data_IF_746845753551
#
_entry.id   IF_746845753551
#
_cell.length_a   1.000
_cell.length_b   1.000
_cell.length_c   1.000
_cell.angle_alpha   90.00
_cell.angle_beta   90.00
_cell.angle_gamma   90.00
#
_symmetry.space_group_name_H-M   'P 1'
#
loop_
_entity.id
_entity.type
_entity.pdbx_description
1 polymer ?
#
# COMPACT_ATOMS: atom_id res chain seq x y z
N UNK A 1 13.36 12.16 -5.83
CA UNK A 1 14.45 11.50 -5.22
C UNK A 1 13.75 9.95 -5.34
N UNK A 2 13.97 9.29 -5.76
CA UNK A 2 13.96 7.62 -5.86
C UNK A 2 14.16 6.80 -4.24
N UNK A 3 13.23 6.70 -4.36
CA UNK A 3 13.20 5.89 -2.50
C UNK A 3 14.19 4.52 -3.25
N UNK A 4 14.99 4.12 -2.34
CA UNK A 4 15.81 3.24 -2.45
C UNK A 4 14.48 1.95 -2.34
N UNK A 5 14.58 0.92 -3.30
CA UNK A 5 13.97 -0.43 -2.96
C UNK A 5 14.28 -1.10 -2.16
N UNK A 6 13.31 -1.99 -0.80
CA UNK A 6 13.41 -2.44 0.19
C UNK A 6 13.46 -3.71 -0.09
N UNK A 7 14.15 -4.40 0.75
CA UNK A 7 14.48 -5.77 0.07
C UNK A 7 13.98 -6.59 1.56
N UNK A 8 13.40 -6.16 2.43
CA UNK A 8 12.78 -7.08 3.93
C UNK A 8 11.28 -6.99 4.05
N UNK A 9 11.12 -7.58 4.76
CA UNK A 9 9.49 -6.63 5.40
C UNK A 9 10.22 -6.54 7.04
N UNK A 10 9.68 -5.89 7.53
CA UNK A 10 9.85 -5.41 9.04
C UNK A 10 8.99 -5.29 9.85
N UNK A 11 8.11 -6.62 10.44
CA UNK A 11 7.12 -6.33 11.27
C UNK A 11 7.25 -5.71 12.72
N UNK A 12 5.79 -5.02 12.84
CA UNK A 12 6.17 -3.98 13.37
C UNK A 12 6.66 -2.74 13.65
N UNK A 13 7.26 -2.15 12.22
CA UNK A 13 7.98 -1.10 11.55
C UNK A 13 6.83 -0.39 10.59
N UNK A 14 7.13 0.63 10.62
CA UNK A 14 5.84 1.58 9.59
C UNK A 14 6.47 0.95 8.38
N UNK A 15 5.88 0.52 7.41
CA UNK A 15 5.71 0.53 5.86
C UNK A 15 5.55 1.63 5.02
N UNK A 16 6.57 2.16 3.85
CA UNK A 16 6.09 3.06 3.05
C UNK A 16 5.79 2.60 1.93
N UNK A 17 5.12 3.52 1.12
CA UNK A 17 5.13 3.30 -0.29
C UNK A 17 6.88 3.78 -1.21
N UNK A 18 6.68 3.84 -2.45
CA UNK A 18 7.83 4.11 -3.12
C UNK A 18 7.44 5.54 -2.96
N UNK A 19 7.42 6.82 -2.71
CA UNK A 19 7.07 8.02 -2.47
C UNK A 19 7.26 8.63 -0.80
N UNK A 20 7.78 7.32 0.12
CA UNK A 20 8.01 7.41 1.31
C UNK A 20 6.75 7.94 2.14
N UNK A 21 5.50 7.37 1.96
CA UNK A 21 4.62 8.20 2.39
C UNK A 21 4.01 6.54 3.27
N UNK A 22 3.49 6.65 4.33
CA UNK A 22 3.32 5.53 5.11
C UNK A 22 1.67 5.22 4.25
N UNK A 23 2.10 3.83 4.31
CA UNK A 23 0.96 2.72 4.18
C UNK A 23 -0.37 3.15 4.57
N UNK A 24 -1.64 3.26 3.80
CA UNK A 24 -3.01 3.05 4.78
C UNK A 24 -3.66 2.18 3.87
N UNK A 25 -3.82 0.80 4.31
CA UNK A 25 -4.46 0.01 3.68
C UNK A 25 -4.83 -1.42 5.26
N UNK A 26 -5.33 -0.82 5.75
CA UNK A 26 -6.19 -1.34 7.17
C UNK A 26 -6.79 -2.13 7.01
N UNK A 27 -6.86 -3.38 7.90
CA UNK A 27 -8.10 -4.29 8.20
C UNK A 27 -9.02 -4.71 6.51
N UNK A 28 -7.74 -4.56 5.25
CA UNK A 28 -8.40 -4.99 4.01
C UNK A 28 -8.06 -6.17 3.86
N UNK A 29 -7.29 -6.25 2.21
CA UNK A 29 -7.27 -7.68 1.65
C UNK A 29 -6.58 -7.67 0.11
N UNK A 30 -5.59 -8.66 -0.22
CA UNK A 30 -4.89 -8.64 -1.10
C UNK A 30 -5.63 -9.23 -2.26
N UNK A 31 -5.49 -8.96 -3.43
CA UNK A 31 -6.24 -9.66 -4.77
C UNK A 31 -4.76 -10.12 -5.86
N UNK A 32 -4.20 -10.48 -6.35
CA UNK A 32 -3.57 -10.72 -7.44
C UNK A 32 -4.39 -10.93 -8.92
N UNK A 33 -3.69 -10.37 -10.10
CA UNK A 33 -3.84 -10.17 -10.90
C UNK A 33 -2.65 -9.78 -11.73
N UNK A 34 -2.02 -10.57 -12.85
CA UNK A 34 -1.31 -10.72 -14.08
C UNK A 34 0.12 -9.52 -13.86
N UNK A 35 0.51 -10.80 -12.51
CA UNK A 35 2.04 -10.69 -11.78
C UNK A 35 1.65 -9.71 -10.86
N UNK A 36 0.44 -9.08 -9.90
CA UNK A 36 0.28 -7.75 -9.76
C UNK A 36 -0.18 -7.62 -8.06
N UNK A 37 0.30 -7.93 -7.04
CA UNK A 37 -0.05 -8.07 -5.76
C UNK A 37 -0.82 -6.56 -5.68
N UNK A 38 -2.20 -6.39 -5.48
CA UNK A 38 -3.04 -5.06 -5.14
C UNK A 38 -3.67 -4.99 -3.45
N UNK A 39 -3.25 -4.51 -2.94
CA UNK A 39 -3.94 -4.41 -0.97
C UNK A 39 -5.05 -3.51 -1.21
N UNK A 40 -6.01 -3.41 -1.11
CA UNK A 40 -7.17 -2.55 -0.77
C UNK A 40 -7.49 -2.60 0.95
N UNK A 41 -7.30 -1.09 1.44
CA UNK A 41 -7.68 -1.18 3.10
C UNK A 41 -8.28 0.02 3.49
N UNK A 42 -8.82 0.09 4.17
CA UNK A 42 -9.39 1.34 5.07
C UNK A 42 -8.37 2.66 5.19
N UNK A 43 -8.23 3.57 5.04
CA UNK A 43 -7.36 4.75 4.80
C UNK A 43 -7.91 5.57 6.27
N UNK A 44 -6.34 5.61 7.31
CA UNK A 44 -7.15 5.59 8.93
C UNK A 44 -7.28 6.90 9.21
N UNK A 45 -6.79 8.29 8.37
CA UNK A 45 -6.21 9.88 8.36
C UNK A 45 -7.19 10.42 8.59
N UNK A 46 -8.68 10.08 8.95
CA UNK A 46 -9.61 10.66 9.52
C UNK A 46 -10.56 11.02 8.35
N UNK A 47 -9.91 10.04 7.29
CA UNK A 47 -11.61 9.97 5.86
C UNK A 47 -12.19 8.87 5.53
N UNK A 48 -13.07 8.68 5.51
CA UNK A 48 -13.66 7.47 5.05
C UNK A 48 -13.63 7.45 3.94
N UNK A 49 -12.44 6.58 3.75
CA UNK A 49 -11.28 6.10 2.18
C UNK A 49 -11.33 4.68 2.10
N UNK A 50 -11.11 4.00 0.97
CA UNK A 50 -10.35 2.83 0.49
C UNK A 50 -9.12 2.76 -0.14
N UNK A 51 -8.05 3.00 0.28
CA UNK A 51 -6.95 3.01 -0.80
C UNK A 51 -6.58 1.81 -1.57
N UNK A 52 -5.61 2.16 -2.49
CA UNK A 52 -5.76 0.53 -2.94
C UNK A 52 -3.89 1.25 -3.26
N UNK A 53 -2.86 -0.08 -2.60
CA UNK A 53 -1.55 0.15 -3.26
C UNK A 53 -1.37 -1.24 -4.32
N UNK A 54 -0.37 -1.37 -4.95
CA UNK A 54 0.28 -2.50 -5.95
C UNK A 54 1.71 -2.47 -5.77
N UNK A 55 2.01 -4.08 -6.07
CA UNK A 55 3.55 -4.65 -5.84
C UNK A 55 3.43 -6.17 -6.66
N UNK A 56 4.72 -5.79 -6.76
CA UNK A 56 5.24 -7.13 -7.52
C UNK A 56 6.03 -8.33 -6.59
N UNK A 57 6.70 -7.76 -5.06
CA UNK A 57 7.26 -8.25 -4.60
C UNK A 57 6.58 -8.55 -2.86
N UNK A 58 5.82 -7.73 -3.03
CA UNK A 58 4.93 -7.69 -1.43
C UNK A 58 6.00 -6.81 -0.94
N UNK A 59 6.70 -6.26 -1.08
CA UNK A 59 8.10 -5.02 -0.38
C UNK A 59 7.45 -3.65 -0.57
N UNK A 60 8.03 -3.56 -1.91
CA UNK A 60 7.81 -2.35 -2.61
C UNK A 60 6.39 -2.35 -3.01
N UNK A 61 5.79 -1.31 -2.76
CA UNK A 61 4.30 -0.80 -2.87
C UNK A 61 4.32 0.65 -3.86
N UNK A 62 3.42 0.67 -4.32
CA UNK A 62 2.88 2.20 -5.44
C UNK A 62 1.98 1.99 -5.38
N UNK A 63 1.51 3.44 -4.45
CA UNK A 63 -0.14 3.90 -4.54
C UNK A 63 -0.67 4.05 -5.31
N UNK A 64 -1.63 3.68 -5.67
CA UNK A 64 -2.26 3.80 -7.23
C UNK A 64 -3.85 4.64 -7.06
N UNK A 65 -4.90 4.79 -5.81
CA UNK A 65 -5.29 5.57 -5.86
C UNK A 65 -6.15 5.47 -4.36
N UNK A 66 -6.78 6.21 -3.83
CA UNK A 66 -8.36 5.90 -3.25
C UNK A 66 -9.01 5.55 -3.98
N UNK A 67 -9.27 4.32 -4.31
CA UNK A 67 -10.43 3.51 -5.14
C UNK A 67 -11.95 4.05 -4.68
N UNK A 68 -12.28 4.25 -3.29
CA UNK A 68 -13.49 4.90 -2.91
C UNK A 68 -12.99 5.91 -1.64
N UNK A 69 -14.63 6.62 -1.86
CA UNK A 69 -14.46 7.56 -0.58
C UNK A 69 -15.74 8.12 -0.78
N UNK A 70 -16.44 8.48 0.22
CA UNK A 70 -17.36 9.25 0.79
C UNK A 70 -17.60 10.63 0.91
#
# INVERSE_FOLDING_TARGET
MTAKAQTVIRNGGQWTDAEGQPLHAHGGGMVVEKGWYYWFGEDRRGRVRVSCYRSRDLVNWEFRNHVWKM
#
